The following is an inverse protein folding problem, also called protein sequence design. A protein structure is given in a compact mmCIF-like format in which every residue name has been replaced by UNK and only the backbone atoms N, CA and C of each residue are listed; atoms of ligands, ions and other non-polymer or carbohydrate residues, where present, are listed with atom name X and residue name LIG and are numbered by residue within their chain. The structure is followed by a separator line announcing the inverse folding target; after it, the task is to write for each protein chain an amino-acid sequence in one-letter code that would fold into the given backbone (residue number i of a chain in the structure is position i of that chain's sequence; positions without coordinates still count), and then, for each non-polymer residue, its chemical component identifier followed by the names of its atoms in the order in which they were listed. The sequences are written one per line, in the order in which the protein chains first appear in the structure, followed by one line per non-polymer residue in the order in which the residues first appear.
data_IF_903332186996
#
_entry.id   IF_903332186996
#
_cell.length_a   1.000
_cell.length_b   1.000
_cell.length_c   1.000
_cell.angle_alpha   90.00
_cell.angle_beta   90.00
_cell.angle_gamma   90.00
#
_symmetry.space_group_name_H-M   'P 1'
#
loop_
_entity.id
_entity.type
_entity.pdbx_description
1 polymer ?
#
# COMPACT_ATOMS: atom_id res chain seq x y z
N UNK A 1 -15.83 -21.30 -15.73
CA UNK A 1 -14.70 -22.40 -15.55
C UNK A 1 -13.77 -21.12 -14.79
N UNK A 2 -13.36 -21.45 -13.13
CA UNK A 2 -12.18 -20.81 -12.68
C UNK A 2 -10.74 -21.08 -13.21
N UNK A 3 -10.65 -20.01 -13.84
CA UNK A 3 -8.98 -19.67 -14.36
C UNK A 3 -8.55 -19.80 -13.41
N UNK A 4 -7.05 -21.04 -14.22
CA UNK A 4 -5.78 -21.31 -13.22
C UNK A 4 -5.33 -20.11 -12.48
N UNK A 5 -4.78 -20.44 -11.86
CA UNK A 5 -3.71 -18.51 -10.53
C UNK A 5 -3.17 -18.34 -11.84
N UNK A 6 -2.17 -17.70 -11.53
CA UNK A 6 -1.32 -16.75 -12.40
C UNK A 6 -0.09 -16.79 -11.67
N UNK A 7 0.41 -17.27 -11.41
CA UNK A 7 1.67 -17.24 -10.20
C UNK A 7 3.20 -17.25 -11.03
N UNK A 8 4.17 -16.27 -10.76
CA UNK A 8 5.87 -16.86 -10.83
C UNK A 8 6.29 -18.34 -11.17
N UNK A 9 5.73 -19.20 -10.09
CA UNK A 9 6.90 -20.49 -9.75
C UNK A 9 6.16 -21.19 -8.52
N UNK A 10 4.95 -22.48 -9.06
CA UNK A 10 4.78 -22.97 -8.12
C UNK A 10 6.15 -22.79 -6.57
N UNK A 11 7.28 -24.02 -6.98
CA UNK A 11 7.81 -24.49 -6.37
C UNK A 11 8.40 -23.25 -5.31
N UNK A 12 7.81 -22.41 -5.11
CA UNK A 12 8.49 -21.29 -4.09
C UNK A 12 7.48 -21.22 -2.62
N UNK A 13 6.15 -22.21 -3.39
CA UNK A 13 5.74 -22.34 -2.12
C UNK A 13 6.26 -22.83 -0.70
N UNK A 14 7.22 -23.56 -0.39
CA UNK A 14 7.69 -24.34 0.65
C UNK A 14 8.61 -22.58 1.61
N UNK A 15 8.96 -21.61 1.07
CA UNK A 15 9.77 -20.48 1.20
C UNK A 15 8.63 -19.51 1.86
N UNK A 16 7.10 -19.16 1.23
CA UNK A 16 5.94 -18.81 1.47
C UNK A 16 5.51 -19.36 2.85
N UNK A 17 5.25 -20.57 2.84
CA UNK A 17 5.05 -21.80 4.01
C UNK A 17 5.60 -20.81 5.42
N UNK A 18 6.79 -20.81 5.16
CA UNK A 18 7.60 -20.77 6.63
C UNK A 18 7.44 -18.98 6.70
N UNK A 19 7.25 -18.36 5.85
CA UNK A 19 7.01 -16.84 6.31
C UNK A 19 5.77 -16.65 6.63
N UNK A 20 4.41 -17.03 6.06
CA UNK A 20 3.10 -17.50 6.64
C UNK A 20 3.09 -17.92 7.92
N UNK A 21 4.16 -18.76 8.30
CA UNK A 21 4.04 -19.25 9.64
C UNK A 21 4.11 -18.39 10.52
N UNK A 22 5.62 -17.79 10.12
CA UNK A 22 6.59 -16.86 10.94
C UNK A 22 5.44 -15.63 11.62
N UNK A 23 4.63 -14.99 10.39
CA UNK A 23 3.76 -14.01 10.90
C UNK A 23 2.46 -14.07 11.56
N UNK A 24 1.96 -15.50 11.51
CA UNK A 24 0.91 -16.02 12.08
C UNK A 24 0.71 -16.22 13.15
N UNK A 25 2.01 -16.46 14.00
CA UNK A 25 2.82 -16.66 15.33
C UNK A 25 2.60 -15.34 16.15
N UNK A 26 2.87 -14.02 15.22
CA UNK A 26 2.59 -12.96 16.01
C UNK A 26 1.44 -12.23 15.18
N UNK A 27 0.24 -12.63 15.43
CA UNK A 27 -1.21 -12.12 14.45
C UNK A 27 -1.95 -13.01 15.53
N UNK A 28 -2.02 -12.58 16.70
CA UNK A 28 -3.02 -13.34 17.89
C UNK A 28 -4.36 -12.78 17.57
N UNK A 29 -4.86 -11.73 17.41
CA UNK A 29 -6.31 -11.26 16.92
C UNK A 29 -6.86 -11.82 16.03
N UNK A 30 -6.11 -12.02 14.77
CA UNK A 30 -6.61 -12.63 13.77
C UNK A 30 -6.66 -13.94 13.98
N UNK A 31 -5.82 -14.82 14.47
CA UNK A 31 -6.29 -16.09 15.12
C UNK A 31 -7.25 -16.44 15.86
N UNK A 32 -7.55 -15.29 16.34
CA UNK A 32 -8.84 -15.84 17.65
C UNK A 32 -9.83 -15.40 16.69
N UNK A 33 -10.21 -14.80 15.08
CA UNK A 33 -10.61 -14.37 14.78
C UNK A 33 -11.03 -15.42 13.30
N UNK A 34 -10.23 -16.19 13.38
CA UNK A 34 -10.01 -17.24 12.20
C UNK A 34 -10.56 -18.72 12.99
N UNK A 35 -10.67 -19.03 14.36
CA UNK A 35 -11.56 -19.65 15.09
C UNK A 35 -12.57 -19.35 15.39
N UNK A 36 -13.55 -18.43 15.42
CA UNK A 36 -14.67 -18.04 15.43
C UNK A 36 -15.25 -18.08 13.98
N UNK A 37 -14.14 -17.84 12.43
CA UNK A 37 -15.03 -18.01 11.29
C UNK A 37 -14.68 -19.50 11.18
N UNK A 38 -14.39 -20.23 11.62
CA UNK A 38 -13.85 -21.72 11.19
C UNK A 38 -15.02 -22.46 11.53
N UNK A 39 -15.91 -22.22 12.57
CA UNK A 39 -17.31 -22.29 13.71
C UNK A 39 -18.13 -21.73 13.28
N UNK A 40 -18.50 -20.40 12.31
CA UNK A 40 -19.67 -20.21 12.22
C UNK A 40 -19.81 -20.05 10.53
N UNK A 41 -18.79 -19.81 9.94
CA UNK A 41 -18.55 -19.89 8.54
C UNK A 41 -19.65 -19.25 7.94
N UNK A 42 -18.95 -17.27 7.77
CA UNK A 42 -20.09 -16.34 7.86
C UNK A 42 -20.10 -16.11 6.78
N UNK A 43 -18.63 -16.57 5.89
CA UNK A 43 -18.47 -16.12 4.63
C UNK A 43 -18.64 -17.71 3.62
N UNK A 44 -19.75 -18.45 3.59
CA UNK A 44 -20.01 -19.77 2.94
C UNK A 44 -20.74 -19.64 2.04
N UNK A 45 -20.20 -20.20 0.49
CA UNK A 45 -21.19 -19.89 -0.39
C UNK A 45 -20.45 -18.37 -1.24
N UNK A 46 -20.04 -17.53 -0.52
CA UNK A 46 -19.62 -16.20 -0.93
C UNK A 46 -18.01 -15.95 -1.78
N UNK A 47 -18.32 -15.28 -2.81
CA UNK A 47 -17.16 -14.94 -3.35
C UNK A 47 -16.30 -13.88 -3.15
N UNK A 48 -14.92 -13.64 -2.29
CA UNK A 48 -13.76 -11.95 -2.11
C UNK A 48 -13.09 -12.13 -3.26
N UNK A 49 -13.32 -10.71 -3.56
CA UNK A 49 -12.20 -10.72 -4.63
C UNK A 49 -10.98 -9.81 -3.23
N UNK A 50 -10.44 -9.95 -3.59
CA UNK A 50 -8.96 -9.27 -2.79
C UNK A 50 -7.82 -8.65 -3.84
N UNK A 51 -7.44 -7.62 -3.46
CA UNK A 51 -6.38 -6.72 -4.05
C UNK A 51 -5.75 -6.13 -2.75
N UNK A 52 -5.08 -6.25 -2.27
CA UNK A 52 -4.24 -5.60 -1.14
C UNK A 52 -2.30 -6.30 -1.22
N UNK A 53 -1.57 -5.59 -0.79
CA UNK A 53 -0.32 -6.20 -1.22
C UNK A 53 0.06 -7.23 -0.44
N UNK A 54 0.44 -7.93 -1.52
CA UNK A 54 0.58 -9.58 -1.46
C UNK A 54 1.53 -9.68 -1.32
N UNK A 55 1.57 -10.46 0.18
CA UNK A 55 2.48 -10.60 1.83
C UNK A 55 2.03 -11.44 2.54
N UNK A 56 2.83 -11.94 3.77
CA UNK A 56 2.78 -12.44 4.65
C UNK A 56 1.52 -12.44 5.27
N UNK A 57 1.06 -11.06 5.83
CA UNK A 57 0.10 -10.86 6.61
C UNK A 57 -1.10 -10.59 5.47
N UNK A 58 -1.30 -10.57 4.60
CA UNK A 58 -2.30 -10.57 3.47
C UNK A 58 -2.64 -12.21 3.63
N UNK A 59 -1.55 -12.93 2.92
CA UNK A 59 -1.99 -14.29 3.22
C UNK A 59 -2.64 -15.01 4.58
N UNK A 60 -2.41 -14.42 5.47
CA UNK A 60 -3.04 -14.45 6.41
C UNK A 60 -4.47 -14.44 6.53
N UNK A 61 -5.04 -12.96 5.99
CA UNK A 61 -5.79 -12.91 6.08
C UNK A 61 -6.72 -13.67 4.92
N UNK A 62 -6.32 -14.30 3.77
CA UNK A 62 -6.94 -14.83 2.50
C UNK A 62 -6.67 -16.31 3.43
N UNK A 63 -6.60 -16.64 4.47
CA UNK A 63 -6.24 -18.28 4.94
C UNK A 63 -7.84 -18.42 6.38
N UNK A 64 -7.60 -16.80 6.72
CA UNK A 64 -8.62 -16.26 7.62
C UNK A 64 -10.11 -16.08 6.60
N UNK A 65 -10.58 -15.86 5.51
CA UNK A 65 -11.81 -15.70 4.65
C UNK A 65 -12.02 -17.00 4.65
N UNK A 66 -11.18 -17.85 3.91
CA UNK A 66 -11.29 -19.48 3.31
C UNK A 66 -11.85 -19.97 4.37
N UNK A 67 -11.10 -19.93 5.33
CA UNK A 67 -11.26 -20.62 6.88
C UNK A 67 -13.26 -20.31 7.22
N UNK A 68 -13.32 -19.24 7.30
CA UNK A 68 -14.85 -18.34 7.32
C UNK A 68 -15.88 -19.28 5.72
N UNK A 69 -15.24 -19.64 5.39
CA UNK A 69 -15.97 -20.29 3.66
C UNK A 69 -15.96 -19.88 2.95
N UNK A 70 -15.47 -18.99 2.77
CA UNK A 70 -15.36 -17.94 1.08
C UNK A 70 -14.25 -18.63 0.06
N UNK A 71 -14.83 -18.55 -0.97
CA UNK A 71 -14.33 -18.87 -2.16
C UNK A 71 -12.95 -17.34 -2.48
N UNK A 72 -11.71 -17.20 -2.54
CA UNK A 72 -10.57 -15.85 -2.47
C UNK A 72 -10.17 -16.10 -3.57
N UNK A 73 -10.32 -14.82 -4.21
CA UNK A 73 -9.60 -14.83 -5.43
C UNK A 73 -8.70 -13.56 -5.05
N UNK A 74 -7.39 -13.57 -4.91
CA UNK A 74 -6.52 -12.63 -4.23
C UNK A 74 -5.84 -12.31 -5.68
N UNK A 75 -5.46 -10.78 -5.71
CA UNK A 75 -4.04 -10.21 -6.53
C UNK A 75 -3.05 -9.46 -5.66
N UNK A 76 -2.50 -8.61 -5.95
CA UNK A 76 -1.45 -7.77 -5.10
C UNK A 76 -2.24 -6.09 -5.57
N UNK A 77 -1.96 -5.13 -4.84
CA UNK A 77 -2.10 -3.94 -5.18
C UNK A 77 -1.10 -3.22 -5.29
N UNK A 78 -0.15 -3.54 -5.57
CA UNK A 78 1.27 -2.78 -6.08
C UNK A 78 2.02 -3.93 -6.56
N UNK A 79 2.43 -4.00 -7.99
CA UNK A 79 3.65 -4.96 -8.59
C UNK A 79 4.97 -5.17 -7.82
N UNK A 80 5.50 -4.26 -7.25
CA UNK A 80 6.59 -4.30 -6.68
C UNK A 80 6.82 -4.45 -4.91
N UNK A 81 5.44 -4.86 -4.48
CA UNK A 81 5.31 -5.57 -2.88
C UNK A 81 4.98 -6.60 -3.15
N UNK A 82 4.37 -7.23 -4.03
CA UNK A 82 3.95 -9.13 -4.64
C UNK A 82 4.89 -9.45 -4.22
N UNK A 83 5.09 -10.81 -3.15
CA UNK A 83 5.99 -11.67 -2.78
C UNK A 83 5.63 -13.37 -4.05
N UNK A 84 6.47 -13.32 -4.90
CA UNK A 84 6.05 -14.62 -5.29
C UNK A 84 5.99 -15.74 -4.47
N UNK A 85 7.00 -16.29 -3.53
CA UNK A 85 6.66 -17.18 -2.82
C UNK A 85 5.30 -17.53 -2.38
N UNK A 86 4.91 -15.88 -1.57
CA UNK A 86 3.41 -15.93 -0.86
C UNK A 86 2.00 -16.01 -1.76
N UNK A 87 2.10 -15.85 -2.78
CA UNK A 87 1.75 -16.11 -4.20
C UNK A 87 1.19 -17.77 -4.61
N UNK A 88 2.96 -18.48 -4.49
CA UNK A 88 2.46 -19.90 -4.67
C UNK A 88 2.24 -20.67 -3.37
N UNK A 89 2.32 -20.08 -2.20
CA UNK A 89 1.70 -21.16 -0.91
C UNK A 89 -0.13 -20.87 -0.99
N UNK A 90 -0.07 -19.08 -1.04
CA UNK A 90 -1.99 -18.94 -1.55
C UNK A 90 -2.51 -20.33 -2.41
N UNK A 91 -1.62 -20.03 -3.49
CA UNK A 91 -2.74 -21.20 -4.47
C UNK A 91 -2.18 -22.38 -4.23
N UNK A 92 -1.23 -22.94 -3.55
CA UNK A 92 -1.40 -24.38 -2.77
C UNK A 92 -2.38 -24.71 -1.80
N UNK A 93 -2.48 -23.62 -0.96
CA UNK A 93 -3.51 -23.75 -0.05
C UNK A 93 -5.04 -23.25 -0.75
N UNK A 94 -5.64 -23.14 -2.24
CA UNK A 94 -6.07 -23.62 -2.43
C UNK A 94 -7.37 -21.79 -2.89
N UNK A 95 -6.26 -20.67 -2.44
CA UNK A 95 -6.64 -19.50 -2.82
C UNK A 95 -6.22 -18.98 -4.93
N UNK A 96 -7.26 -18.39 -5.07
CA UNK A 96 -7.00 -18.51 -6.51
C UNK A 96 -6.08 -16.96 -6.82
N UNK A 97 -5.18 -17.07 -7.13
CA UNK A 97 -4.21 -15.89 -7.24
C UNK A 97 -3.92 -15.88 -8.26
N UNK A 98 -3.74 -14.52 -8.52
CA UNK A 98 -2.96 -13.63 -9.81
C UNK A 98 -1.53 -12.65 -9.61
N UNK A 99 -1.11 -12.98 -9.41
CA UNK A 99 0.14 -11.93 -9.13
C UNK A 99 1.57 -12.23 -9.14
N UNK A 100 2.44 -11.86 -9.70
CA UNK A 100 3.79 -11.96 -9.78
C UNK A 100 4.30 -10.35 -9.78
N UNK A 101 5.72 -10.43 -8.85
CA UNK A 101 6.48 -9.37 -8.42
C UNK A 101 7.16 -8.46 -9.70
N UNK A 102 6.92 -7.62 -9.92
CA UNK A 102 7.28 -6.83 -11.01
C UNK A 102 6.65 -6.81 -12.43
N UNK A 103 5.79 -7.26 -12.49
CA UNK A 103 4.55 -7.52 -13.47
C UNK A 103 4.59 -5.95 -14.03
N UNK A 104 4.11 -6.01 -15.65
CA UNK A 104 4.12 -4.82 -16.02
C UNK A 104 2.10 -4.13 -15.89
N UNK A 105 1.97 -3.24 -16.34
CA UNK A 105 0.73 -2.75 -16.51
C UNK A 105 -0.17 -3.52 -16.57
N UNK A 106 -0.08 -4.05 -18.37
CA UNK A 106 -1.11 -5.04 -18.55
C UNK A 106 -0.95 -6.49 -18.05
N UNK A 107 0.11 -6.75 -17.10
CA UNK A 107 -0.37 -7.73 -16.55
C UNK A 107 -1.16 -7.81 -15.31
N UNK A 108 -0.53 -6.61 -14.69
CA UNK A 108 -1.31 -6.07 -13.31
C UNK A 108 -3.30 -5.57 -13.60
N UNK A 109 -3.75 -5.23 -14.95
CA UNK A 109 -5.28 -4.98 -14.94
C UNK A 109 -5.33 -6.08 -15.45
N UNK A 110 -5.00 -7.26 -15.91
CA UNK A 110 -5.65 -8.64 -16.35
C UNK A 110 -5.48 -8.95 -14.81
N UNK A 111 -4.79 -9.03 -13.86
CA UNK A 111 -4.69 -9.43 -12.36
C UNK A 111 -6.09 -9.02 -11.79
N UNK A 112 -6.39 -7.91 -11.80
CA UNK A 112 -7.59 -6.97 -11.46
C UNK A 112 -8.49 -7.53 -12.12
N UNK A 113 -8.52 -7.99 -13.43
CA UNK A 113 -9.83 -8.71 -14.22
C UNK A 113 -9.98 -9.48 -13.71
N UNK A 114 -9.32 -10.86 -13.49
CA UNK A 114 -9.15 -12.20 -13.27
C UNK A 114 -9.70 -12.25 -11.74
N UNK A 115 -9.74 -11.15 -10.67
CA UNK A 115 -10.72 -11.37 -9.77
C UNK A 115 -11.65 -11.09 -9.80
N UNK A 116 -12.14 -10.04 -10.66
CA UNK A 116 -13.63 -9.67 -11.05
C UNK A 116 -14.15 -10.85 -11.69
N UNK A 117 -13.76 -11.34 -12.67
CA UNK A 117 -14.39 -12.24 -13.70
C UNK A 117 -15.39 -13.13 -13.05
N UNK A 118 -15.08 -13.93 -11.99
CA UNK A 118 -15.87 -14.72 -10.96
C UNK A 118 -16.92 -14.18 -10.32
N UNK A 119 -17.48 -12.89 -10.94
CA UNK A 119 -18.22 -12.41 -10.57
C UNK A 119 -18.60 -12.21 -8.78
N UNK A 120 -17.55 -11.59 -7.73
CA UNK A 120 -17.68 -11.79 -6.10
C UNK A 120 -18.89 -10.79 -5.64
N UNK A 121 -18.93 -11.38 -4.38
CA UNK A 121 -20.15 -10.69 -3.65
C UNK A 121 -19.65 -9.76 -2.68
N UNK A 122 -18.05 -9.93 -2.04
CA UNK A 122 -17.23 -9.34 -1.04
C UNK A 122 -16.05 -8.92 -2.01
N UNK A 123 -15.96 -6.99 -1.76
CA UNK A 123 -14.39 -6.74 -2.08
C UNK A 123 -13.77 -6.86 -1.27
N UNK A 124 -12.38 -6.36 -1.20
CA UNK A 124 -11.60 -6.47 -0.50
C UNK A 124 -10.52 -4.91 -0.91
N UNK A 125 -10.40 -4.10 -1.20
CA UNK A 125 -9.07 -3.37 -2.74
C UNK A 125 -8.41 -2.41 -1.04
N UNK A 126 -7.42 -2.15 -1.69
CA UNK A 126 -6.18 -1.19 -1.24
C UNK A 126 -6.07 -0.06 -2.50
N UNK A 127 -6.39 0.72 -2.46
CA UNK A 127 -6.08 1.86 -3.61
C UNK A 127 -7.74 1.90 -4.66
N UNK A 128 -8.83 1.48 -4.78
CA UNK A 128 -9.83 1.30 -5.40
C UNK A 128 -10.26 0.52 -7.07
N UNK A 129 -8.74 -0.04 -6.86
CA UNK A 129 -8.87 -0.49 -9.17
C UNK A 129 -9.74 -1.38 -8.66
N UNK A 130 -9.94 -2.37 -8.10
CA UNK A 130 -11.00 -3.72 -8.26
C UNK A 130 -12.43 -2.34 -8.50
N UNK A 131 -12.48 -1.77 -7.61
CA UNK A 131 -14.14 -0.58 -7.63
C UNK A 131 -14.03 -0.25 -8.99
N UNK A 132 -12.97 1.01 -9.50
CA UNK A 132 -12.91 1.73 -10.62
C UNK A 132 -13.14 0.38 -11.84
N UNK A 133 -12.25 -0.36 -12.10
CA UNK A 133 -12.66 -1.68 -12.72
C UNK A 133 -13.93 -2.42 -13.14
N UNK A 134 -14.60 -2.60 -11.91
CA UNK A 134 -16.19 -2.92 -12.08
C UNK A 134 -16.59 -2.07 -12.99
N UNK A 135 -16.98 -0.67 -12.19
CA UNK A 135 -17.52 0.90 -12.68
C UNK A 135 -16.90 0.49 -14.18
N UNK A 136 -15.80 0.92 -14.51
CA UNK A 136 -15.59 1.00 -15.97
C UNK A 136 -15.78 0.06 -17.04
N UNK A 137 -15.76 -1.22 -16.48
CA UNK A 137 -15.58 -2.49 -17.56
C UNK A 137 -16.51 -3.35 -17.12
N UNK A 138 -17.19 -3.51 -15.75
CA UNK A 138 -18.39 -4.49 -15.33
C UNK A 138 -19.71 -3.95 -14.98
N UNK A 139 -19.86 -2.65 -15.44
CA UNK A 139 -21.14 -2.02 -15.02
C UNK A 139 -22.22 -3.04 -14.32
N UNK A 140 -22.74 -4.36 -14.81
CA UNK A 140 -24.04 -5.12 -14.57
C UNK A 140 -23.98 -5.57 -13.13
N UNK A 141 -22.54 -5.44 -13.12
CA UNK A 141 -21.72 -6.55 -11.58
C UNK A 141 -22.02 -5.66 -10.65
N UNK A 142 -21.92 -4.28 -10.31
CA UNK A 142 -22.51 -3.37 -8.99
C UNK A 142 -23.26 -4.17 -8.02
N UNK A 143 -24.73 -4.52 -9.18
CA UNK A 143 -25.82 -4.92 -8.59
C UNK A 143 -25.94 -6.36 -7.46
N UNK A 144 -25.03 -7.15 -8.01
CA UNK A 144 -24.75 -8.68 -7.10
C UNK A 144 -23.53 -8.33 -5.88
N UNK A 145 -22.78 -7.13 -6.09
CA UNK A 145 -21.66 -6.75 -4.67
C UNK A 145 -22.62 -6.67 -3.40
N UNK A 146 -21.66 -7.27 -2.19
CA UNK A 146 -23.27 -6.72 -1.18
C UNK A 146 -22.60 -5.76 -0.47
N UNK A 147 -20.89 -5.79 -0.45
CA UNK A 147 -19.93 -4.46 -0.12
C UNK A 147 -18.75 -4.83 -0.31
N UNK A 148 -18.13 -3.93 0.27
CA UNK A 148 -16.41 -4.35 0.19
C UNK A 148 -15.81 -3.21 1.51
N UNK A 149 -14.10 -3.65 1.55
CA UNK A 149 -13.48 -2.61 2.34
C UNK A 149 -12.50 -2.15 1.82
N UNK A 150 -12.29 -0.81 2.15
CA UNK A 150 -11.05 -0.21 1.24
C UNK A 150 -9.80 0.20 2.63
N UNK A 151 -8.34 -0.53 1.86
CA UNK A 151 -7.71 0.02 3.25
C UNK A 151 -6.32 1.26 3.04
N UNK A 152 -6.65 1.90 1.92
CA UNK A 152 -6.04 2.68 2.29
C UNK A 152 -6.44 4.23 1.72
N UNK A 153 -5.87 5.46 2.51
CA UNK A 153 -6.44 6.62 2.22
C UNK A 153 -6.53 7.12 0.53
N UNK A 154 -5.56 6.72 -0.20
CA UNK A 154 -5.90 7.18 -1.51
C UNK A 154 -7.08 6.50 -2.08
N UNK A 155 -7.12 5.61 -1.68
CA UNK A 155 -8.37 4.86 -1.76
C UNK A 155 -10.07 5.14 -1.91
N UNK A 156 -10.17 5.63 -0.13
CA UNK A 156 -11.07 6.27 0.20
C UNK A 156 -11.62 7.67 -0.32
N UNK A 157 -10.59 8.33 -0.58
CA UNK A 157 -10.46 9.77 -0.85
C UNK A 157 -11.15 9.33 -2.42
N UNK A 158 -10.95 8.43 -3.37
CA UNK A 158 -11.26 7.55 -4.60
C UNK A 158 -12.86 7.71 -4.31
N UNK A 159 -13.24 6.66 -3.46
CA UNK A 159 -14.41 6.36 -3.05
C UNK A 159 -15.38 7.72 -3.12
N UNK A 160 -15.24 8.12 -2.45
CA UNK A 160 -16.21 9.37 -1.84
C UNK A 160 -16.20 10.46 -2.62
N UNK A 161 -14.83 10.39 -3.87
CA UNK A 161 -15.33 11.28 -5.04
C UNK A 161 -16.31 10.67 -5.76
N UNK A 162 -16.53 9.51 -5.71
CA UNK A 162 -17.39 8.31 -6.81
C UNK A 162 -18.87 8.60 -6.25
N UNK A 163 -19.04 8.57 -4.42
CA UNK A 163 -19.85 8.76 -3.89
C UNK A 163 -20.93 9.96 -3.73
N UNK A 164 -19.64 11.00 -3.86
CA UNK A 164 -20.62 12.44 -4.27
C UNK A 164 -21.02 12.72 -5.51
N UNK A 165 -20.53 12.05 -6.63
CA UNK A 165 -20.67 12.15 -7.98
C UNK A 165 -22.16 10.71 -8.08
N UNK A 166 -22.70 9.78 -7.76
CA UNK A 166 -23.10 9.41 -7.37
C UNK A 166 -23.14 7.91 -8.65
N UNK A 167 -21.35 7.67 -8.18
CA UNK A 167 -20.75 7.05 -9.08
C UNK A 167 -20.65 5.51 -8.16
N UNK A 168 -21.22 5.87 -6.70
CA UNK A 168 -20.55 4.15 -5.67
C UNK A 168 -22.16 3.85 -5.51
N UNK A 169 -22.00 2.04 -6.18
CA UNK A 169 -23.81 1.72 -6.16
C UNK A 169 -23.97 0.75 -5.26
N UNK A 170 -22.68 0.48 -4.30
CA UNK A 170 -22.54 -0.31 -3.53
C UNK A 170 -21.67 -0.02 -2.01
N UNK A 171 -22.03 -0.09 -1.03
CA UNK A 171 -21.55 0.05 0.69
C UNK A 171 -20.07 -0.22 0.25
N UNK A 172 -18.91 0.75 0.43
CA UNK A 172 -17.66 0.31 1.09
C UNK A 172 -17.59 1.05 2.51
N UNK A 173 -16.83 0.13 3.36
CA UNK A 173 -16.00 0.40 4.56
C UNK A 173 -14.48 1.36 4.37
N UNK A 174 -14.85 2.15 4.91
CA UNK A 174 -13.32 2.63 5.21
C UNK A 174 -12.60 2.32 6.32
N UNK A 175 -12.15 1.36 6.16
CA UNK A 175 -10.80 0.48 6.84
C UNK A 175 -10.12 1.33 7.51
N UNK A 176 -9.41 1.83 6.25
CA UNK A 176 -7.99 2.72 6.90
C UNK A 176 -8.69 4.49 7.71
N UNK A 177 -9.65 4.62 7.96
CA UNK A 177 -10.35 5.84 8.98
C UNK A 177 -10.54 5.04 10.04
N UNK A 178 -10.66 3.85 10.28
CA UNK A 178 -11.03 3.18 11.93
C UNK A 178 -9.49 3.66 12.58
N UNK A 179 -9.82 3.78 14.08
CA UNK A 179 -9.07 4.40 14.84
C UNK A 179 -7.87 3.23 14.91
N UNK A 180 -8.31 2.13 15.03
CA UNK A 180 -7.24 0.69 15.49
C UNK A 180 -6.53 1.05 13.98
N UNK A 181 -6.99 1.47 12.82
CA UNK A 181 -5.84 1.42 11.33
C UNK A 181 -4.86 2.43 11.84
N UNK A 182 -5.43 3.47 11.11
CA UNK A 182 -4.79 4.76 10.76
C UNK A 182 -3.62 5.44 11.79
N UNK A 183 -4.00 5.15 13.44
CA UNK A 183 -3.48 5.65 14.31
C UNK A 183 -1.98 4.73 14.55
N UNK A 184 -2.13 3.42 14.08
CA UNK A 184 -1.71 2.37 14.43
C UNK A 184 -0.49 2.23 12.93
N UNK A 185 -1.53 1.32 12.34
CA UNK A 185 -0.44 1.32 10.67
C UNK A 185 0.08 1.81 10.49
N UNK A 186 -0.82 3.18 9.94
CA UNK A 186 0.13 4.25 9.11
C UNK A 186 0.87 4.80 10.02
N UNK A 187 0.76 5.75 11.35
CA UNK A 187 1.33 6.17 11.68
C UNK A 187 2.82 5.57 12.13
N UNK A 188 2.94 4.22 13.21
CA UNK A 188 3.76 3.47 13.27
C UNK A 188 3.99 2.25 12.50
N UNK A 189 3.49 1.62 11.49
CA UNK A 189 3.84 0.50 10.71
C UNK A 189 4.58 0.97 9.14
N UNK A 190 4.48 2.25 9.20
CA UNK A 190 4.58 2.76 7.71
C UNK A 190 5.98 3.57 8.33
N UNK A 191 5.93 4.06 9.76
CA UNK A 191 7.36 4.77 9.69
C UNK A 191 8.11 3.91 10.31
N UNK A 192 8.25 2.66 10.37
CA UNK A 192 9.09 1.71 10.74
C UNK A 192 9.69 0.89 9.44
N UNK A 193 8.79 0.96 8.70
CA UNK A 193 9.19 -0.10 7.40
C UNK A 193 9.29 0.99 6.42
N UNK A 194 9.73 2.36 5.98
CA UNK A 194 10.33 3.25 5.59
C UNK A 194 11.76 3.03 5.31
N UNK A 195 11.87 3.19 7.27
CA UNK A 195 13.48 3.13 7.35
C UNK A 195 14.27 1.76 7.25
N UNK A 196 13.16 0.71 7.43
CA UNK A 196 13.90 -0.58 7.02
C UNK A 196 14.36 -0.87 5.21
N UNK A 197 13.24 -0.70 4.87
CA UNK A 197 13.61 -0.21 3.52
C UNK A 197 15.06 0.79 3.16
N UNK A 198 15.08 2.00 3.57
CA UNK A 198 16.24 2.75 3.58
C UNK A 198 17.51 2.23 4.35
N UNK A 199 17.51 1.70 5.27
CA UNK A 199 18.47 0.92 5.72
C UNK A 199 19.49 -0.26 5.05
N UNK A 200 18.08 -0.87 4.38
CA UNK A 200 18.79 -1.92 4.02
C UNK A 200 19.32 -1.87 2.62
N UNK A 201 18.48 -1.15 1.55
CA UNK A 201 18.47 -0.38 0.25
C UNK A 201 19.79 0.58 0.57
N UNK A 202 20.19 1.17 1.34
CA UNK A 202 21.76 1.67 1.20
C UNK A 202 22.66 1.79 1.92
N UNK A 203 22.57 1.02 3.63
CA UNK A 203 22.93 0.94 4.35
C UNK A 203 23.67 2.11 4.94
N UNK A 204 23.33 3.73 4.92
CA UNK A 204 23.47 4.96 5.24
C UNK A 204 23.26 4.89 6.91
N UNK A 205 23.80 5.75 7.46
CA UNK A 205 23.70 6.53 8.92
C UNK A 205 22.51 7.28 8.68
N UNK A 206 21.23 7.75 9.14
CA UNK A 206 20.57 8.56 8.99
C UNK A 206 20.66 9.45 10.65
N UNK A 207 21.68 8.86 11.26
CA UNK A 207 22.11 10.16 12.45
C UNK A 207 22.91 11.40 11.54
N UNK A 208 22.43 12.81 11.94
CA UNK A 208 22.33 13.90 11.73
C UNK A 208 22.57 13.88 10.55
N UNK A 209 21.93 13.49 9.46
CA UNK A 209 21.16 14.10 8.28
C UNK A 209 19.78 14.70 8.50
N UNK A 210 20.09 15.64 7.73
CA UNK A 210 18.71 16.43 7.47
C UNK A 210 17.47 15.60 6.40
N UNK A 211 16.68 15.13 7.37
CA UNK A 211 15.76 13.87 6.74
C UNK A 211 14.19 15.51 6.26
N UNK A 212 13.80 15.48 4.31
CA UNK A 212 12.96 16.26 4.27
C UNK A 212 11.52 15.07 4.22
N UNK A 213 10.71 15.58 4.46
CA UNK A 213 9.37 14.64 4.94
C UNK A 213 8.21 15.83 4.20
N UNK A 214 8.00 15.00 3.21
CA UNK A 214 6.78 16.13 2.28
C UNK A 214 5.60 15.11 2.91
N UNK A 215 4.93 15.90 3.81
CA UNK A 215 3.07 15.39 4.22
C UNK A 215 2.85 15.03 5.81
N UNK A 216 2.44 15.73 6.26
CA UNK A 216 2.69 15.30 7.40
C UNK A 216 0.72 14.79 7.95
N UNK A 217 0.09 14.44 7.26
CA UNK A 217 -0.79 12.78 7.76
C UNK A 217 -0.18 12.07 8.47
N UNK A 218 -0.77 11.46 8.63
CA UNK A 218 -0.65 10.20 9.63
C UNK A 218 0.62 9.20 9.50
N UNK A 219 1.17 9.07 8.12
CA UNK A 219 2.76 8.18 7.70
C UNK A 219 3.37 9.47 8.19
N UNK A 220 3.45 10.37 7.74
CA UNK A 220 4.20 12.06 7.66
C UNK A 220 4.57 11.64 9.11
N UNK A 221 3.44 11.99 10.01
CA UNK A 221 3.93 11.99 11.34
C UNK A 221 4.73 10.57 12.03
N UNK A 222 4.64 9.66 11.46
CA UNK A 222 5.17 8.32 11.75
C UNK A 222 6.41 8.11 11.38
N UNK A 223 6.78 8.99 10.19
CA UNK A 223 8.01 9.18 9.34
C UNK A 223 9.04 9.83 9.99
N UNK A 224 8.48 11.46 10.62
CA UNK A 224 9.31 12.15 10.77
C UNK A 224 9.10 12.01 12.74
N UNK A 225 8.84 11.39 13.22
CA UNK A 225 8.71 10.87 14.64
C UNK A 225 9.94 9.57 14.32
N UNK A 226 9.69 8.48 13.62
CA UNK A 226 10.88 7.87 13.56
C UNK A 226 12.97 8.10 13.12
N UNK A 227 12.41 9.05 12.11
CA UNK A 227 13.57 9.81 11.59
C UNK A 227 14.40 10.67 12.73
N UNK A 228 13.58 11.58 13.57
CA UNK A 228 14.05 11.94 14.82
C UNK A 228 14.67 10.78 16.02
N UNK A 229 13.80 10.03 16.13
CA UNK A 229 14.46 8.62 16.99
C UNK A 229 15.92 7.86 16.26
N UNK A 230 15.95 8.17 15.42
CA UNK A 230 17.47 7.18 14.72
C UNK A 230 18.09 8.96 14.56
N UNK A 231 18.13 9.83 15.05
CA UNK A 231 19.31 11.37 15.65
C UNK A 231 19.19 11.90 14.13
N UNK A 232 17.76 12.11 13.27
CA UNK A 232 17.81 13.26 12.00
C UNK A 232 17.44 14.48 12.34
N UNK A 233 18.04 15.45 11.57
CA UNK A 233 17.38 16.56 11.80
C UNK A 233 16.13 16.95 10.69
N UNK A 234 14.76 16.62 11.27
CA UNK A 234 13.98 16.63 10.36
C UNK A 234 13.19 18.02 10.10
N UNK A 235 12.93 17.88 8.41
CA UNK A 235 12.39 19.68 8.18
C UNK A 235 11.01 18.08 7.25
N UNK A 236 9.50 19.76 7.38
CA UNK A 236 8.50 19.01 6.92
C UNK A 236 8.13 19.46 5.88
N UNK A 237 7.73 19.48 5.41
CA UNK A 237 6.87 20.06 3.99
C UNK A 237 5.47 19.79 3.68
N UNK A 238 4.64 20.76 4.03
CA UNK A 238 3.22 20.52 3.87
C UNK A 238 2.09 21.66 3.71
N UNK A 239 1.57 21.12 2.60
CA UNK A 239 0.71 22.23 2.49
C UNK A 239 -0.75 22.85 3.34
N UNK A 240 -1.09 22.00 4.10
CA UNK A 240 -2.02 22.04 4.93
C UNK A 240 -2.14 22.78 6.14
N UNK A 241 -2.27 24.40 6.30
CA UNK A 241 -1.63 25.14 7.56
C UNK A 241 -1.67 24.45 8.60
N UNK A 242 -2.71 23.55 8.86
CA UNK A 242 -2.87 22.97 10.28
C UNK A 242 -2.24 21.94 10.55
N UNK A 243 -1.81 21.22 9.58
CA UNK A 243 -0.94 19.88 9.69
C UNK A 243 0.60 20.69 9.81
N UNK A 244 0.87 21.26 9.04
CA UNK A 244 2.07 22.23 9.33
C UNK A 244 2.43 23.06 10.46
N UNK A 245 0.73 23.24 11.07
CA UNK A 245 1.28 24.56 12.47
C UNK A 245 1.87 22.86 13.30
N UNK A 246 0.93 21.98 13.65
CA UNK A 246 1.32 20.48 14.15
C UNK A 246 2.52 20.01 14.11
N UNK A 247 2.87 19.69 12.72
CA UNK A 247 4.46 19.49 12.58
C UNK A 247 5.34 20.75 13.41
N UNK A 248 5.26 21.60 13.96
CA UNK A 248 5.95 22.82 14.14
C UNK A 248 5.52 22.46 15.59
N UNK A 249 4.70 22.25 16.31
CA UNK A 249 4.38 21.87 17.40
C UNK A 249 5.14 20.60 18.00
N UNK A 250 4.74 19.82 17.38
CA UNK A 250 5.44 18.68 17.89
C UNK A 250 6.96 18.65 17.53
N UNK A 251 7.79 20.01 17.28
CA UNK A 251 9.09 20.43 17.77
C UNK A 251 9.53 20.23 15.83
N UNK A 252 9.54 20.05 14.89
CA UNK A 252 10.00 19.67 13.56
C UNK A 252 10.30 21.21 12.92
N UNK A 253 11.23 21.25 12.31
CA UNK A 253 11.35 22.73 11.21
C UNK A 253 10.05 22.32 9.98
N UNK A 254 9.45 23.47 9.58
CA UNK A 254 8.29 23.24 8.48
C UNK A 254 8.87 24.61 7.32
N UNK A 255 9.29 24.35 6.22
CA UNK A 255 9.02 25.32 5.23
C UNK A 255 9.02 24.49 3.96
N UNK A 256 8.47 25.60 2.86
CA UNK A 256 8.42 25.13 1.68
C UNK A 256 9.48 23.78 0.57
N UNK A 257 8.97 23.10 -0.23
CA UNK A 257 9.95 22.18 -0.54
C UNK A 257 11.21 22.90 -1.53
N UNK A 258 10.49 24.04 -1.94
CA UNK A 258 12.34 24.98 -2.34
C UNK A 258 13.05 25.43 -1.52
N UNK A 259 12.58 25.60 -0.22
CA UNK A 259 13.67 25.57 0.41
C UNK A 259 14.27 24.31 1.06
N UNK A 260 13.02 23.54 1.51
CA UNK A 260 13.85 22.22 1.92
C UNK A 260 14.74 21.12 0.84
N UNK A 261 14.61 21.23 -0.47
CA UNK A 261 15.38 20.71 -1.30
C UNK A 261 16.68 21.34 -1.53
N UNK A 262 16.99 22.66 -1.29
CA UNK A 262 18.58 22.91 -0.92
C UNK A 262 19.10 22.82 0.49
N UNK A 263 18.10 21.95 1.17
CA UNK A 263 18.91 21.06 2.87
C UNK A 263 18.96 20.22 2.63
N UNK A 264 17.85 19.66 2.49
CA UNK A 264 17.86 17.87 2.55
C UNK A 264 18.81 17.24 2.08
N UNK A 265 19.25 16.16 2.83
CA UNK A 265 20.03 14.54 2.41
C UNK A 265 18.96 13.61 2.06
N UNK A 266 18.15 13.30 2.32
CA UNK A 266 16.96 12.41 2.36
C UNK A 266 15.68 13.01 2.52
N UNK A 267 15.15 12.63 1.16
CA UNK A 267 13.89 13.17 1.03
C UNK A 267 12.68 12.03 0.92
N UNK A 268 11.81 12.01 1.90
CA UNK A 268 10.64 10.82 1.78
C UNK A 268 8.83 11.51 1.50
N UNK A 269 8.36 11.15 0.45
CA UNK A 269 7.48 11.61 0.23
C UNK A 269 5.89 10.91 0.51
N UNK A 270 5.12 11.40 1.19
CA UNK A 270 4.35 10.76 2.04
C UNK A 270 2.63 11.36 1.94
N UNK A 271 2.53 11.67 0.76
CA UNK A 271 1.47 12.91 0.56
C UNK A 271 0.52 12.33 0.11
N UNK A 272 0.23 11.05 -0.61
CA UNK A 272 -0.65 10.51 -1.32
C UNK A 272 -1.41 11.19 -3.15
N UNK A 273 -0.14 12.08 -3.19
CA UNK A 273 -0.63 13.31 -4.26
C UNK A 273 0.39 12.56 -5.09
N UNK A 274 0.50 13.62 -6.79
CA UNK A 274 1.51 13.68 -7.43
C UNK A 274 2.03 14.77 -7.66
N UNK A 275 3.50 14.15 -8.79
CA UNK A 275 4.46 15.35 -8.86
C UNK A 275 4.73 15.99 -7.53
N UNK A 276 5.03 15.76 -6.58
CA UNK A 276 5.64 16.52 -5.24
C UNK A 276 7.04 17.16 -5.43
N UNK A 277 7.75 15.87 -5.85
CA UNK A 277 8.98 16.58 -5.90
C UNK A 277 9.54 16.66 -7.67
N UNK A 278 10.06 17.93 -7.94
CA UNK A 278 9.75 18.58 -9.77
C UNK A 278 11.58 18.85 -9.83
N UNK A 279 11.11 18.95 -11.10
CA UNK A 279 12.39 19.31 -11.77
C UNK A 279 13.52 20.98 -10.88
N UNK A 280 11.87 21.79 -10.75
CA UNK A 280 12.92 22.71 -9.74
C UNK A 280 13.30 22.64 -8.63
N UNK A 281 13.30 21.40 -7.64
CA UNK A 281 13.53 20.67 -6.74
C UNK A 281 14.87 19.90 -6.90
N UNK A 282 14.73 18.82 -8.22
CA UNK A 282 15.70 18.63 -8.22
C UNK A 282 17.34 19.49 -8.43
N UNK A 283 16.98 20.45 -9.56
CA UNK A 283 18.28 21.64 -9.67
C UNK A 283 18.48 22.47 -8.95
N UNK A 284 17.94 22.06 -7.19
CA UNK A 284 18.26 22.90 -5.98
C UNK A 284 18.97 21.80 -5.30
N UNK A 285 18.74 20.59 -5.21
CA UNK A 285 19.43 19.55 -4.23
C UNK A 285 20.51 19.57 -4.11
N UNK A 286 21.38 19.04 -3.28
CA UNK A 286 22.79 18.72 -2.78
C UNK A 286 23.19 17.49 -3.60
N UNK A 287 24.56 17.36 -4.19
CA UNK A 287 25.12 15.76 -4.52
C UNK A 287 24.94 15.08 -3.55
N UNK A 288 24.52 13.87 -3.89
CA UNK A 288 24.19 12.44 -3.28
C UNK A 288 22.95 12.61 -2.37
N UNK A 289 21.98 13.47 -2.36
CA UNK A 289 20.86 13.60 -2.02
C UNK A 289 19.86 12.16 -2.14
N UNK A 290 19.09 11.64 -1.47
CA UNK A 290 18.67 10.04 -1.97
C UNK A 290 17.21 10.56 -1.70
N UNK A 291 16.32 10.23 -2.45
CA UNK A 291 14.84 10.36 -2.98
C UNK A 291 13.99 9.13 -2.80
N UNK A 292 12.83 9.03 -1.83
CA UNK A 292 12.34 8.05 -1.18
C UNK A 292 10.89 8.45 -1.20
N UNK A 293 9.92 7.57 -2.72
CA UNK A 293 8.79 7.48 -2.77
C UNK A 293 7.96 6.70 -1.50
N UNK A 294 6.97 7.07 -0.54
CA UNK A 294 6.47 6.04 0.68
C UNK A 294 5.01 6.08 0.71
N UNK A 295 4.58 7.25 -0.34
CA UNK A 295 3.14 7.06 -0.95
C UNK A 295 2.24 5.76 -1.43
N UNK A 296 1.10 5.71 -1.46
CA UNK A 296 0.75 4.07 -2.12
C UNK A 296 1.09 3.97 -3.51
N UNK A 297 1.42 5.03 -4.34
CA UNK A 297 1.66 5.45 -6.32
C UNK A 297 2.87 6.03 -5.73
N UNK A 298 3.68 5.51 -7.16
CA UNK A 298 5.07 6.18 -7.55
C UNK A 298 4.86 7.17 -8.24
N UNK A 299 4.14 7.92 -7.94
CA UNK A 299 4.04 8.78 -8.56
C UNK A 299 4.19 10.41 -7.99
N UNK A 300 4.88 10.49 -6.56
CA UNK A 300 5.15 11.83 -6.18
C UNK A 300 6.75 12.30 -6.36
N UNK A 301 6.87 11.46 -6.63
CA UNK A 301 8.34 12.01 -6.99
C UNK A 301 8.57 11.75 -8.98
N UNK A 302 8.60 13.09 -9.62
CA UNK A 302 8.56 12.65 -11.27
C UNK A 302 9.89 12.23 -11.45
N UNK A 303 9.72 10.89 -11.72
CA UNK A 303 11.06 10.31 -11.93
C UNK A 303 10.94 10.50 -13.45
N UNK A 304 10.16 10.60 -14.19
CA UNK A 304 10.52 10.63 -16.01
C UNK A 304 10.70 12.05 -16.06
N UNK A 305 11.01 13.21 -15.43
CA UNK A 305 11.07 14.34 -15.12
C UNK A 305 13.09 13.85 -14.77
N UNK A 306 13.30 13.29 -13.94
CA UNK A 306 14.95 13.18 -13.13
C UNK A 306 15.35 12.20 -14.69
N UNK A 307 15.17 11.67 -15.21
CA UNK A 307 15.51 10.38 -16.50
C UNK A 307 15.87 11.58 -17.18
N UNK A 308 15.17 12.47 -17.32
CA UNK A 308 15.49 13.17 -19.23
C UNK A 308 16.28 13.89 -18.34
N UNK A 309 16.48 14.62 -17.48
CA UNK A 309 17.66 15.61 -16.84
C UNK A 309 18.71 15.10 -16.46
N UNK A 310 18.60 13.79 -16.09
CA UNK A 310 20.12 12.90 -15.80
C UNK A 310 20.82 13.04 -17.04
N UNK A 311 22.49 13.30 -16.25
CA UNK A 311 23.18 13.04 -17.75
C UNK A 311 23.80 11.79 -17.45
N UNK A 312 23.87 10.78 -16.32
CA UNK A 312 24.03 9.76 -16.21
C UNK A 312 23.23 8.85 -15.73
N UNK A 313 23.00 7.61 -15.82
CA UNK A 313 22.08 6.33 -14.89
C UNK A 313 23.05 5.29 -14.71
N UNK A 314 23.35 5.06 -13.28
CA UNK A 314 23.38 3.36 -12.64
C UNK A 314 22.73 2.74 -12.39
N UNK A 315 22.28 1.70 -12.32
CA UNK A 315 21.66 0.71 -11.93
C UNK A 315 22.56 -0.38 -11.12
#
# INVERSE_FOLDING_TARGET
MSSASIIRNSSLAPSGADKITWVWNNMPLLRAVREDFEKERPLAGLKVALSVHLEAKTACLCKTLAAGGAEVYATGSNPLSTQDDIAAELDRLGVHVYATHGCTQEEYDLYIRSVIEPEPDIIVDDGGDIVHMIRTQFPGLEKKIIGGCEETTTGIARLRKMEKNGELHFPMIAVNDADCKHLFDNRYGTGQSVFDGINRTTNLIVAGKKVVVAGYGWCGKGVSMRAKGLGARVIVTEVDPVKALEAHMDGFTVMSMEKAAEQGDLFITVTGNCRVITEEHFLRMKDGAVLCNAGHFDVEVDTACLNRIAVEQKQ
#
